data_IF_539688575068
#
_entry.id   IF_539688575068
#
_cell.length_a   1.000
_cell.length_b   1.000
_cell.length_c   1.000
_cell.angle_alpha   90.00
_cell.angle_beta   90.00
_cell.angle_gamma   90.00
#
_symmetry.space_group_name_H-M   'P 1'
#
loop_
_entity.id
_entity.type
_entity.pdbx_description
1 polymer ?
#
# COMPACT_ATOMS: atom_id res chain seq x y z
N UNK A 1 -4.99 -37.29 -22.65
CA UNK A 1 -5.67 -36.79 -21.94
C UNK A 1 -4.43 -36.94 -20.15
N UNK A 2 -3.50 -36.36 -19.78
CA UNK A 2 -2.81 -35.53 -18.81
C UNK A 2 -4.14 -35.73 -17.27
N UNK A 3 -2.95 -36.08 -16.04
CA UNK A 3 -3.86 -36.38 -15.07
C UNK A 3 -3.68 -34.53 -14.45
N UNK A 4 -5.14 -34.17 -13.66
CA UNK A 4 -4.88 -33.21 -12.96
C UNK A 4 -3.79 -32.96 -12.01
N UNK A 5 -2.87 -31.95 -12.26
CA UNK A 5 -1.78 -32.06 -11.21
C UNK A 5 -2.39 -31.55 -9.83
N UNK A 6 -2.06 -32.19 -8.78
CA UNK A 6 -2.56 -31.51 -7.42
C UNK A 6 -1.74 -30.99 -7.03
N UNK A 7 -0.62 -29.74 -7.42
CA UNK A 7 0.31 -29.00 -6.70
C UNK A 7 0.01 -27.91 -7.27
N UNK A 8 -1.28 -27.55 -6.20
CA UNK A 8 -2.13 -25.95 -6.59
C UNK A 8 -0.59 -24.73 -5.84
N UNK A 9 -0.24 -23.98 -7.17
CA UNK A 9 0.25 -22.62 -7.25
C UNK A 9 0.51 -22.00 -8.45
N UNK A 10 -0.47 -22.35 -9.72
CA UNK A 10 -0.26 -22.07 -10.97
C UNK A 10 -0.54 -20.20 -10.78
N UNK A 11 0.61 -19.68 -10.74
CA UNK A 11 0.10 -18.54 -11.18
C UNK A 11 -0.36 -18.14 -12.22
N UNK A 12 -1.31 -18.05 -12.72
CA UNK A 12 -1.98 -17.13 -13.42
C UNK A 12 -2.03 -15.87 -13.47
N UNK A 13 -1.00 -15.01 -14.38
CA UNK A 13 -0.86 -13.60 -14.35
C UNK A 13 -2.52 -13.17 -15.08
N UNK A 14 -3.28 -11.82 -14.46
CA UNK A 14 -3.94 -11.80 -14.40
C UNK A 14 -4.27 -10.73 -15.77
N UNK A 15 -5.37 -11.08 -16.91
CA UNK A 15 -5.51 -10.64 -17.89
C UNK A 15 -4.79 -9.16 -18.06
N UNK A 16 -4.04 -8.36 -18.76
CA UNK A 16 -3.35 -6.97 -19.06
C UNK A 16 -4.41 -5.78 -18.56
N UNK A 17 -5.67 -5.91 -19.29
CA UNK A 17 -6.50 -5.14 -18.83
C UNK A 17 -7.18 -4.92 -17.62
N UNK A 18 -6.88 -5.77 -16.60
CA UNK A 18 -7.17 -5.90 -15.52
C UNK A 18 -6.01 -5.19 -14.54
N UNK A 19 -4.75 -5.54 -14.81
CA UNK A 19 -4.05 -5.46 -14.48
C UNK A 19 -3.75 -4.21 -14.76
N UNK A 20 -3.85 -2.98 -15.45
CA UNK A 20 -3.74 -1.91 -16.02
C UNK A 20 -4.75 -1.26 -15.04
N UNK A 21 -5.74 -1.59 -15.23
CA UNK A 21 -6.84 -1.02 -14.15
C UNK A 21 -6.81 -0.80 -12.89
N UNK A 22 -6.42 -2.45 -12.49
CA UNK A 22 -5.58 -2.18 -10.86
C UNK A 22 -4.52 -0.87 -10.17
N UNK A 23 -3.45 -0.72 -11.28
CA UNK A 23 -2.76 0.00 -11.21
C UNK A 23 -3.23 1.43 -11.43
N UNK A 24 -4.20 2.07 -12.66
CA UNK A 24 -4.19 3.27 -12.45
C UNK A 24 -5.36 3.58 -10.66
N UNK A 25 -6.61 2.62 -10.61
CA UNK A 25 -6.88 2.81 -9.90
C UNK A 25 -6.02 3.10 -8.57
N UNK A 26 -5.46 2.05 -8.46
CA UNK A 26 -4.09 2.25 -6.95
C UNK A 26 -3.71 3.49 -7.14
N UNK A 27 -2.94 3.91 -8.51
CA UNK A 27 -1.93 5.14 -8.54
C UNK A 27 -3.21 6.50 -8.23
N UNK A 28 -4.53 6.45 -8.54
CA UNK A 28 -5.51 7.25 -8.65
C UNK A 28 -5.46 7.76 -7.20
N UNK A 29 -5.83 6.46 -6.23
CA UNK A 29 -6.19 7.00 -4.92
C UNK A 29 -4.97 7.18 -4.22
N UNK A 30 -3.65 6.66 -4.82
CA UNK A 30 -2.44 7.38 -4.07
C UNK A 30 -2.32 8.86 -4.05
N UNK A 31 -2.16 8.97 -5.67
CA UNK A 31 -2.01 10.67 -6.06
C UNK A 31 -3.13 11.55 -5.31
N UNK A 32 -4.16 11.03 -5.33
CA UNK A 32 -5.21 11.95 -4.65
C UNK A 32 -5.29 12.07 -2.71
N UNK A 33 -4.28 10.89 -2.39
CA UNK A 33 -4.29 11.13 -0.92
C UNK A 33 -3.28 12.00 -0.44
N UNK A 34 -1.63 11.86 -1.67
CA UNK A 34 -0.93 12.75 -1.83
C UNK A 34 -1.20 14.32 -1.88
N UNK A 35 -1.50 14.43 -2.96
CA UNK A 35 -2.38 15.61 -3.08
C UNK A 35 -2.93 16.48 -2.32
N UNK A 36 -3.82 15.96 -1.50
CA UNK A 36 -5.39 16.15 -0.12
C UNK A 36 -3.93 16.47 0.82
N UNK A 37 -2.82 15.28 1.26
CA UNK A 37 -2.21 15.70 2.50
C UNK A 37 -1.10 16.92 2.34
N UNK A 38 -0.62 17.19 1.20
CA UNK A 38 0.07 18.40 0.84
C UNK A 38 -0.30 19.61 1.07
N UNK A 39 -1.60 19.70 0.25
CA UNK A 39 -2.25 20.45 0.67
C UNK A 39 -3.10 21.10 1.88
N UNK A 40 -3.38 19.99 3.08
CA UNK A 40 -3.41 20.58 4.22
C UNK A 40 -2.64 20.57 5.06
N UNK A 41 -1.11 20.48 4.62
CA UNK A 41 0.19 20.47 5.62
C UNK A 41 0.33 21.85 5.29
N UNK A 42 0.47 22.47 3.46
CA UNK A 42 0.96 23.59 2.81
C UNK A 42 0.05 24.54 3.55
N UNK A 43 -1.23 24.36 4.11
CA UNK A 43 -1.78 25.30 4.34
C UNK A 43 -1.97 25.59 5.85
N UNK A 44 -1.22 24.53 6.45
CA UNK A 44 -1.37 24.82 8.01
C UNK A 44 -2.85 24.56 8.80
N UNK A 45 -3.78 23.68 7.98
CA UNK A 45 -4.66 23.00 8.01
C UNK A 45 -4.12 22.14 9.28
N UNK A 46 -3.31 21.14 9.01
CA UNK A 46 -3.09 20.14 9.92
C UNK A 46 -1.55 20.36 9.72
N UNK A 47 -1.13 19.81 10.83
CA UNK A 47 0.34 19.36 11.01
C UNK A 47 0.70 18.39 10.51
N UNK A 48 2.07 18.41 10.15
CA UNK A 48 3.00 17.22 9.38
C UNK A 48 2.68 16.23 10.78
N UNK A 49 2.68 15.03 10.03
CA UNK A 49 2.21 14.03 10.78
C UNK A 49 3.51 13.41 11.80
N UNK A 50 3.61 12.69 13.09
CA UNK A 50 4.18 12.56 13.67
C UNK A 50 5.86 11.16 12.87
N UNK A 51 4.45 10.63 12.46
CA UNK A 51 5.20 9.56 11.22
C UNK A 51 6.15 10.26 10.59
N UNK A 52 6.10 11.37 9.73
CA UNK A 52 6.57 11.94 8.88
C UNK A 52 7.62 12.67 9.36
N UNK A 53 7.12 13.38 10.12
CA UNK A 53 8.41 14.50 11.19
C UNK A 53 9.67 13.28 11.75
N UNK A 54 8.89 12.07 12.23
CA UNK A 54 10.43 11.29 12.57
C UNK A 54 11.00 10.75 11.52
N UNK A 55 10.51 10.63 10.29
CA UNK A 55 11.30 9.78 8.96
C UNK A 55 12.16 11.10 8.47
N UNK A 56 11.61 12.24 8.06
CA UNK A 56 12.37 13.21 7.59
C UNK A 56 13.97 14.11 8.99
N UNK A 57 13.71 13.54 10.11
CA UNK A 57 14.60 13.56 11.24
C UNK A 57 15.71 12.29 11.08
N UNK A 58 14.90 11.34 10.86
CA UNK A 58 15.88 10.28 10.25
C UNK A 58 17.07 10.30 8.78
N UNK A 59 16.51 10.59 7.97
CA UNK A 59 16.70 10.56 6.57
C UNK A 59 17.89 11.90 6.76
N UNK A 60 17.64 12.37 7.37
CA UNK A 60 18.55 13.91 7.23
C UNK A 60 19.80 13.61 8.35
N UNK A 61 20.13 13.14 9.58
CA UNK A 61 20.93 12.20 9.91
C UNK A 61 21.86 11.26 9.53
N UNK A 62 21.19 10.14 9.00
CA UNK A 62 21.72 8.68 8.63
C UNK A 62 22.23 8.93 6.85
N UNK A 63 21.22 10.23 6.43
CA UNK A 63 21.59 9.97 4.50
C UNK A 63 21.23 8.93 4.07
N UNK A 64 21.76 7.95 2.93
CA UNK A 64 21.23 7.44 1.39
C UNK A 64 20.76 6.23 2.29
N UNK A 65 21.31 5.27 3.48
CA UNK A 65 21.11 4.25 4.03
C UNK A 65 19.58 3.89 4.50
N UNK A 66 19.23 5.20 5.31
CA UNK A 66 18.38 5.60 5.39
C UNK A 66 16.83 5.83 5.07
N UNK A 67 17.13 6.39 3.64
CA UNK A 67 16.56 7.10 2.64
C UNK A 67 16.32 5.55 1.91
N UNK A 68 17.13 5.10 1.39
CA UNK A 68 17.02 3.72 1.08
C UNK A 68 15.70 2.85 1.56
N UNK A 69 16.14 2.58 3.00
CA UNK A 69 15.64 1.46 4.15
C UNK A 69 14.03 1.95 4.36
N UNK A 70 13.22 3.41 4.42
CA UNK A 70 12.15 3.84 4.07
C UNK A 70 11.55 3.85 3.01
N UNK A 71 12.03 4.34 2.17
CA UNK A 71 11.48 4.37 0.57
C UNK A 71 11.57 2.79 -0.25
N UNK A 72 12.41 1.59 0.11
CA UNK A 72 12.10 0.79 -0.58
C UNK A 72 12.17 -0.62 0.61
N UNK A 73 12.48 -0.65 1.08
CA UNK A 73 13.11 -2.05 2.25
C UNK A 73 11.38 -1.78 2.88
N UNK A 74 11.52 -0.71 3.90
CA UNK A 74 9.71 -0.77 4.61
C UNK A 74 8.41 -1.31 3.85
N UNK A 75 8.21 -0.39 2.74
CA UNK A 75 7.25 -0.88 1.71
C UNK A 75 7.11 -2.68 1.21
N UNK A 76 8.54 -3.24 0.92
CA UNK A 76 8.76 -4.34 0.54
C UNK A 76 8.08 -5.51 2.10
N UNK A 77 8.02 -4.97 2.75
CA UNK A 77 8.07 -5.64 4.09
C UNK A 77 6.72 -5.29 4.24
N UNK A 78 5.96 -4.40 4.44
CA UNK A 78 4.88 -3.80 4.36
C UNK A 78 3.84 -4.60 3.35
N UNK A 79 4.20 -4.56 2.46
CA UNK A 79 3.43 -5.17 1.34
C UNK A 79 3.44 -7.18 1.50
N UNK A 80 4.80 -7.46 1.66
CA UNK A 80 4.91 -8.92 2.34
C UNK A 80 3.40 -9.30 3.14
N UNK A 81 3.62 -8.61 4.51
CA UNK A 81 2.84 -8.71 5.83
C UNK A 81 1.47 -8.43 5.29
N UNK A 82 0.91 -7.27 5.09
CA UNK A 82 -0.46 -6.96 5.00
C UNK A 82 -1.33 -7.36 2.82
N UNK A 83 0.16 -7.92 1.86
CA UNK A 83 -1.02 -8.56 1.22
C UNK A 83 -0.56 -9.95 0.78
N UNK A 84 0.67 -9.95 0.87
CA UNK A 84 1.38 -11.26 0.85
C UNK A 84 0.54 -12.29 1.61
N UNK A 85 0.78 -12.16 2.80
CA UNK A 85 0.41 -13.05 4.39
C UNK A 85 -1.35 -12.76 4.09
N UNK A 86 -1.38 -11.35 5.01
CA UNK A 86 -2.55 -11.43 5.71
C UNK A 86 -4.02 -11.10 5.00
N UNK A 87 -3.79 -11.01 3.46
CA UNK A 87 -5.37 -11.17 2.21
C UNK A 87 -5.19 -12.12 1.94
N UNK A 88 -3.94 -13.13 2.01
CA UNK A 88 -3.62 -14.42 1.65
C UNK A 88 -4.46 -15.53 2.44
N UNK A 89 -4.40 -15.29 3.46
CA UNK A 89 -4.45 -16.13 4.81
C UNK A 89 -6.12 -16.04 5.41
N UNK A 90 -6.27 -15.17 5.44
CA UNK A 90 -7.87 -14.46 6.50
C UNK A 90 -8.56 -15.38 5.11
N UNK A 91 -8.95 -14.75 4.15
CA UNK A 91 -9.62 -15.03 2.91
C UNK A 91 -9.32 -15.91 2.09
N UNK A 92 -9.52 -16.93 1.87
CA UNK A 92 -9.48 -17.78 1.15
C UNK A 92 -10.16 -18.03 -0.08
N UNK A 93 -11.18 -17.99 -0.06
CA UNK A 93 -12.26 -17.49 -0.51
C UNK A 93 -12.84 -16.41 -1.23
N UNK A 94 -12.60 -16.36 -2.55
CA UNK A 94 -12.86 -15.68 -4.11
C UNK A 94 -13.98 -14.99 -3.32
N UNK A 95 -15.15 -14.59 -2.86
CA UNK A 95 -16.08 -14.38 -2.85
C UNK A 95 -15.85 -12.75 -2.96
N UNK A 96 -17.03 -11.82 -3.69
CA UNK A 96 -16.98 -10.78 -3.93
C UNK A 96 -16.72 -9.96 -2.25
N UNK A 97 -17.58 -10.44 -1.61
CA UNK A 97 -17.70 -9.94 0.07
C UNK A 97 -16.32 -10.17 0.69
N UNK A 98 -15.73 -11.28 0.47
CA UNK A 98 -14.73 -12.04 1.17
C UNK A 98 -13.41 -10.67 0.62
N UNK A 99 -13.65 -10.53 -0.45
CA UNK A 99 -12.52 -9.80 -1.16
C UNK A 99 -12.87 -7.72 -0.59
N UNK A 100 -14.24 -7.55 -0.66
CA UNK A 100 -14.14 -6.63 0.26
C UNK A 100 -13.65 -6.16 1.75
N UNK A 101 -13.39 -7.59 2.79
CA UNK A 101 -13.39 -7.73 3.69
C UNK A 101 -11.55 -7.72 3.74
N UNK A 102 -11.53 -8.21 3.01
CA UNK A 102 -9.75 -8.84 3.40
C UNK A 102 -9.53 -6.80 2.82
N UNK A 103 -9.48 -6.50 1.94
CA UNK A 103 -9.55 -5.10 1.73
C UNK A 103 -9.72 -3.94 3.06
N UNK A 104 -10.81 -3.96 3.57
CA UNK A 104 -10.97 -3.43 4.99
C UNK A 104 -9.78 -3.62 5.40
N UNK A 105 -9.77 -5.05 6.24
CA UNK A 105 -9.17 -5.19 7.26
C UNK A 105 -7.42 -5.42 6.98
N UNK A 106 -6.95 -5.34 5.65
CA UNK A 106 -5.38 -5.06 5.58
C UNK A 106 -5.65 -3.64 5.45
N UNK A 107 -6.42 -2.82 4.85
CA UNK A 107 -6.04 -1.38 5.19
C UNK A 107 -6.04 -0.78 6.53
N UNK A 108 -7.03 -1.26 7.33
CA UNK A 108 -7.21 -0.75 8.77
C UNK A 108 -5.90 -1.64 9.48
N UNK A 109 -5.41 -2.50 9.19
CA UNK A 109 -4.54 -3.05 10.21
C UNK A 109 -3.20 -1.94 9.87
N UNK A 110 -2.92 -1.68 8.29
CA UNK A 110 -1.98 -1.37 7.80
C UNK A 110 -1.80 0.14 8.40
N UNK A 111 -3.21 0.88 8.82
CA UNK A 111 -2.99 2.36 9.25
C UNK A 111 -2.59 2.09 10.64
N UNK A 112 -3.09 0.97 11.66
CA UNK A 112 -3.28 0.95 12.89
C UNK A 112 -1.41 1.14 13.29
N UNK A 113 -0.56 0.28 12.48
CA UNK A 113 0.79 0.51 12.59
C UNK A 113 1.96 1.42 12.08
N UNK A 114 0.69 2.53 11.44
CA UNK A 114 1.57 3.93 11.11
C UNK A 114 1.21 4.98 12.16
N UNK A 115 0.90 4.44 13.53
CA UNK A 115 0.11 5.39 14.59
C UNK A 115 -0.30 6.73 14.28
N UNK A 116 -1.00 6.87 13.79
CA UNK A 116 -2.22 8.26 13.39
C UNK A 116 -2.30 8.44 14.88
N UNK A 117 -2.20 9.92 14.91
CA UNK A 117 -2.35 10.84 16.09
C UNK A 117 -3.54 11.69 15.88
N UNK A 118 -4.35 12.15 14.69
CA UNK A 118 -5.57 12.53 14.27
C UNK A 118 -6.57 11.43 13.50
N UNK A 119 -8.20 12.12 13.40
CA UNK A 119 -8.84 11.40 12.46
C UNK A 119 -8.65 11.99 11.05
N UNK A 120 -7.82 12.60 10.58
CA UNK A 120 -7.45 12.78 9.66
C UNK A 120 -6.01 12.02 8.59
N UNK A 121 -5.29 11.32 9.76
CA UNK A 121 -3.98 11.03 9.62
C UNK A 121 -4.36 9.19 9.46
N UNK A 122 -5.82 8.90 10.45
CA UNK A 122 -6.75 7.46 9.78
C UNK A 122 -6.90 7.77 8.99
N UNK A 123 -7.60 8.98 7.85
CA UNK A 123 -8.66 8.96 6.98
C UNK A 123 -7.22 8.44 5.80
N UNK A 124 -6.39 9.34 6.06
CA UNK A 124 -4.73 9.13 4.87
C UNK A 124 -3.80 7.97 4.63
N UNK A 125 -4.14 7.37 6.01
CA UNK A 125 -3.24 6.25 6.11
C UNK A 125 -4.21 5.40 5.67
N UNK A 126 -5.13 5.25 5.97
CA UNK A 126 -6.12 4.15 5.39
C UNK A 126 -6.65 3.94 4.06
N UNK A 127 -6.61 5.01 3.29
CA UNK A 127 -7.33 5.37 1.87
C UNK A 127 -5.74 5.02 0.98
N UNK A 128 -4.66 5.29 1.29
CA UNK A 128 -3.15 4.33 1.19
C UNK A 128 -3.32 3.56 0.94
N UNK A 129 -3.63 2.58 2.17
CA UNK A 129 -4.32 1.20 2.17
C UNK A 129 -5.15 0.22 1.53
N UNK A 130 -5.92 1.40 1.10
CA UNK A 130 -7.03 0.88 0.20
C UNK A 130 -6.29 0.95 -1.71
N UNK A 131 -5.97 1.77 -1.18
CA UNK A 131 -5.37 1.70 -3.49
C UNK A 131 -4.30 0.96 -3.21
N UNK A 132 -3.33 0.67 -1.91
CA UNK A 132 -2.61 -0.76 -2.05
C UNK A 132 -3.46 -1.88 -2.35
N UNK A 133 -4.05 -1.97 -1.23
CA UNK A 133 -5.01 -3.45 -1.06
C UNK A 133 -5.75 -3.55 -2.37
N UNK A 134 -6.53 -2.40 -3.44
CA UNK A 134 -6.98 -2.75 -4.12
C UNK A 134 -6.27 -2.65 -5.49
N UNK A 135 -5.01 -2.20 -5.44
CA UNK A 135 -4.25 -2.95 -6.50
C UNK A 135 -3.53 -4.26 -6.44
N UNK A 136 -3.42 -4.94 -5.32
CA UNK A 136 -3.34 -6.42 -5.33
C UNK A 136 -4.38 -7.18 -5.40
N UNK A 137 -5.50 -6.75 -5.08
CA UNK A 137 -6.85 -7.45 -5.24
C UNK A 137 -7.14 -7.65 -6.84
N UNK A 138 -6.93 -6.59 -7.71
CA UNK A 138 -6.95 -6.77 -9.02
C UNK A 138 -5.90 -6.90 -10.13
N UNK A 139 -4.63 -7.03 -9.84
CA UNK A 139 -3.64 -7.44 -10.42
C UNK A 139 -3.10 -9.11 -9.93
N UNK A 140 -3.72 -8.96 -8.57
CA UNK A 140 -3.39 -10.84 -8.02
C UNK A 140 -1.31 -10.85 -7.84
N UNK A 141 -0.72 -9.81 -8.41
CA UNK A 141 0.87 -9.78 -8.32
C UNK A 141 1.05 -8.70 -7.20
N UNK A 142 1.64 -9.22 -6.30
CA UNK A 142 2.60 -8.05 -5.27
C UNK A 142 3.73 -7.38 -5.28
N UNK A 143 4.15 -7.81 -7.09
CA UNK A 143 5.15 -7.07 -7.24
C UNK A 143 4.47 -5.10 -7.69
N UNK A 144 3.19 -5.61 -8.17
CA UNK A 144 2.60 -4.19 -8.59
C UNK A 144 2.35 -3.22 -7.63
N UNK A 145 1.82 -4.05 -6.56
CA UNK A 145 1.71 -3.34 -4.46
C UNK A 145 3.14 -2.29 -4.62
N UNK A 146 3.84 -3.58 -4.43
CA UNK A 146 5.19 -2.89 -4.01
C UNK A 146 5.73 -2.03 -4.53
N UNK A 147 5.99 -1.61 -6.15
CA UNK A 147 6.18 -1.23 -7.08
C UNK A 147 5.32 0.40 -7.07
N UNK A 148 4.00 0.14 -6.71
CA UNK A 148 3.37 1.59 -6.20
C UNK A 148 3.29 2.02 -4.94
N UNK A 149 3.62 1.19 -4.15
CA UNK A 149 4.24 1.87 -2.79
C UNK A 149 5.57 2.73 -2.74
N UNK A 150 6.42 2.06 -2.97
CA UNK A 150 7.37 2.34 -3.02
C UNK A 150 7.90 4.04 -3.84
N UNK A 151 6.95 3.46 -5.57
CA UNK A 151 6.62 5.15 -6.13
C UNK A 151 5.85 5.96 -5.20
N UNK A 152 5.48 5.94 -4.54
CA UNK A 152 4.03 6.51 -3.49
C UNK A 152 5.10 7.46 -2.32
N UNK A 153 6.07 6.76 -1.62
CA UNK A 153 7.42 6.79 -0.59
C UNK A 153 8.72 7.81 -1.37
N UNK A 154 8.72 7.19 -2.49
CA UNK A 154 9.40 8.27 -3.47
C UNK A 154 9.27 9.27 -3.46
N UNK A 155 7.90 9.57 -4.11
CA UNK A 155 7.80 10.57 -4.37
C UNK A 155 7.30 11.88 -2.90
N UNK A 156 6.66 10.78 -1.93
CA UNK A 156 6.66 11.72 -1.04
C UNK A 156 7.86 12.50 0.01
N UNK A 157 8.36 11.42 -0.37
CA UNK A 157 10.09 12.19 -0.07
C UNK A 157 10.80 13.20 -0.48
N UNK A 158 10.89 13.00 -1.80
CA UNK A 158 11.29 13.98 -2.80
C UNK A 158 10.81 15.06 -3.14
N UNK A 159 9.70 15.31 -3.32
CA UNK A 159 8.48 16.40 -3.60
C UNK A 159 7.80 17.07 -2.59
#
# INVERSE_FOLDING_TARGET
>A
MTPPDHHGWHYTPAARKRVLRGLLIGFAILFCVQLVSTILVTTGTIAQSANETALNKLTTLAGLPMTLSITIAAPITEELIFRGLLMNAFLPNRTRRAQVLSICLSSALFTSVHTPTTLIDVLLYFSMGVGLAVTYAYTRDLKCSVGLHILNNVLSTFL
#
